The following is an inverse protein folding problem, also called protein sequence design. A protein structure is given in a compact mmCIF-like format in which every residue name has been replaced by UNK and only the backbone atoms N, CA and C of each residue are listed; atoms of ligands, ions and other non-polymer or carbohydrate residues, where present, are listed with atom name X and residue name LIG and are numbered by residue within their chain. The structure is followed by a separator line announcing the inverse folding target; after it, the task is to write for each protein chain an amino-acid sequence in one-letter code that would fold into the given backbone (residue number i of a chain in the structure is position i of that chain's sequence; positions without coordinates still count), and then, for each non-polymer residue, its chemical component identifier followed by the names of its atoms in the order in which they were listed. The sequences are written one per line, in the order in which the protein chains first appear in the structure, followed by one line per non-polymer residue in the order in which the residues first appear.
data_IF_759813512789
#
_entry.id   IF_759813512789
#
_cell.length_a   1.000
_cell.length_b   1.000
_cell.length_c   1.000
_cell.angle_alpha   90.00
_cell.angle_beta   90.00
_cell.angle_gamma   90.00
#
_symmetry.space_group_name_H-M   'P 1'
#
loop_
_entity.id
_entity.type
_entity.pdbx_description
1 polymer ?
#
# COMPACT_ATOMS: atom_id res chain seq x y z
N UNK A 1 -22.15 5.71 6.04
CA UNK A 1 -22.18 5.76 7.38
C UNK A 1 -21.26 5.31 8.39
N UNK A 2 -20.59 3.65 8.45
CA UNK A 2 -19.89 3.29 9.10
C UNK A 2 -18.49 3.80 9.65
N UNK A 3 -17.86 4.60 8.15
CA UNK A 3 -16.72 5.00 8.38
C UNK A 3 -16.20 6.09 8.33
N UNK A 4 -17.53 7.46 9.02
CA UNK A 4 -17.52 8.83 9.55
C UNK A 4 -17.66 8.59 11.03
N UNK A 5 -17.81 7.54 11.71
CA UNK A 5 -17.88 7.62 13.44
C UNK A 5 -16.89 7.47 13.91
N UNK A 6 -15.55 6.68 13.23
CA UNK A 6 -14.33 6.01 13.70
C UNK A 6 -13.44 7.23 13.24
N UNK A 7 -13.39 8.33 12.73
CA UNK A 7 -12.87 9.50 12.32
C UNK A 7 -12.90 10.31 13.40
N UNK A 8 -14.28 10.72 13.98
CA UNK A 8 -14.28 11.73 14.94
C UNK A 8 -13.68 11.77 16.20
N UNK A 9 -12.83 10.13 16.22
CA UNK A 9 -12.18 10.27 18.05
C UNK A 9 -10.97 10.59 17.82
N UNK A 10 -10.47 10.55 16.78
CA UNK A 10 -8.76 10.84 16.52
C UNK A 10 -8.72 12.17 16.51
N UNK A 11 -9.46 13.29 16.03
CA UNK A 11 -9.36 14.42 16.35
C UNK A 11 -9.30 15.74 17.80
N UNK A 12 -9.24 14.90 18.75
CA UNK A 12 -9.18 16.11 19.95
C UNK A 12 -7.95 15.64 21.16
N UNK A 13 -6.88 15.03 20.27
CA UNK A 13 -6.08 14.88 20.72
C UNK A 13 -4.32 15.62 19.70
N UNK A 14 -4.48 16.79 20.26
CA UNK A 14 -3.69 17.43 19.71
C UNK A 14 -1.94 17.65 20.02
N UNK A 15 -0.93 16.41 19.43
CA UNK A 15 0.18 16.30 19.69
C UNK A 15 1.18 16.45 18.65
N UNK A 16 2.08 17.60 18.94
CA UNK A 16 3.00 17.84 17.85
C UNK A 16 4.24 16.47 17.77
N UNK A 17 4.25 15.99 16.59
CA UNK A 17 5.30 14.91 15.87
C UNK A 17 6.35 14.93 15.35
N UNK A 18 7.45 14.92 15.82
CA UNK A 18 9.16 14.96 15.25
C UNK A 18 9.35 13.61 14.41
N UNK A 19 9.63 14.31 13.26
CA UNK A 19 9.62 13.00 12.26
C UNK A 19 11.45 12.88 12.08
N UNK A 20 12.13 12.04 12.46
CA UNK A 20 13.30 11.21 12.21
C UNK A 20 13.52 10.04 11.35
N UNK A 21 14.43 9.90 10.00
CA UNK A 21 14.75 9.05 9.35
C UNK A 21 15.59 8.33 9.70
N UNK A 22 15.00 7.23 9.69
CA UNK A 22 16.63 5.81 10.14
C UNK A 22 17.26 5.07 8.54
N UNK A 23 18.83 5.46 8.83
CA UNK A 23 19.65 5.47 7.72
C UNK A 23 19.98 3.99 8.68
N UNK A 24 20.29 2.97 8.79
CA UNK A 24 20.77 1.81 9.03
C UNK A 24 22.17 0.88 8.75
N UNK A 25 23.01 1.19 9.75
CA UNK A 25 23.86 0.09 10.26
C UNK A 25 24.59 0.25 11.46
N UNK A 26 24.39 -0.66 12.29
CA UNK A 26 24.98 -1.21 14.00
C UNK A 26 24.16 -1.88 14.64
N UNK A 27 24.39 -3.67 15.02
CA UNK A 27 23.87 -3.67 16.17
C UNK A 27 24.45 -3.53 17.01
N UNK A 28 23.42 -3.61 18.31
CA UNK A 28 23.42 -3.89 19.37
C UNK A 28 22.48 -4.29 20.46
N UNK A 29 22.45 -5.74 21.12
CA UNK A 29 20.96 -6.34 22.00
C UNK A 29 21.08 -5.19 23.14
N UNK A 30 20.02 -5.08 23.38
CA UNK A 30 19.56 -4.59 25.01
C UNK A 30 18.15 -5.22 25.59
N UNK A 31 18.27 -6.03 26.47
CA UNK A 31 16.76 -6.47 27.03
C UNK A 31 16.68 -5.33 28.01
N UNK A 32 14.96 -4.49 28.50
CA UNK A 32 14.64 -4.39 29.55
C UNK A 32 13.41 -4.82 29.89
N UNK A 33 12.55 -5.37 31.06
CA UNK A 33 11.58 -5.38 31.68
C UNK A 33 11.37 -4.08 32.47
N UNK A 34 9.98 -3.89 32.15
CA UNK A 34 9.29 -2.45 32.64
C UNK A 34 8.10 -2.68 32.72
N UNK A 35 7.77 -2.86 33.57
CA UNK A 35 5.88 -2.53 33.67
C UNK A 35 5.85 -1.14 33.81
N UNK A 36 5.47 -0.32 32.80
CA UNK A 36 5.44 0.99 32.60
C UNK A 36 4.13 1.61 31.83
N UNK A 37 3.11 2.30 32.83
CA UNK A 37 1.54 2.98 32.20
C UNK A 37 2.20 4.22 31.22
N UNK A 38 2.99 4.06 30.51
CA UNK A 38 3.22 5.39 29.59
C UNK A 38 2.42 5.36 28.53
N UNK A 39 2.19 6.73 28.36
CA UNK A 39 1.37 7.42 27.34
C UNK A 39 2.73 7.72 25.96
N UNK A 40 2.61 6.08 25.39
CA UNK A 40 3.64 6.11 24.31
C UNK A 40 2.70 6.87 23.05
N UNK A 41 4.10 8.32 23.10
CA UNK A 41 3.79 8.63 21.60
C UNK A 41 4.36 7.46 21.01
N UNK A 42 3.77 6.96 20.22
CA UNK A 42 3.83 6.18 19.37
C UNK A 42 4.68 6.95 17.90
N UNK A 43 5.80 6.48 17.70
CA UNK A 43 5.47 7.15 16.21
C UNK A 43 5.27 6.38 15.30
N UNK A 44 4.73 6.79 14.49
CA UNK A 44 4.24 5.95 13.06
C UNK A 44 4.77 5.81 11.81
N UNK A 45 5.73 4.47 11.94
CA UNK A 45 6.93 4.35 10.98
C UNK A 45 5.87 2.84 9.92
N UNK A 46 7.02 2.55 9.23
CA UNK A 46 6.14 1.87 8.00
C UNK A 46 6.70 0.70 8.49
N UNK A 47 7.13 0.54 8.97
CA UNK A 47 7.73 -1.11 10.37
C UNK A 47 6.92 -1.48 11.34
N UNK A 48 5.95 0.05 12.04
CA UNK A 48 5.08 -0.15 12.64
C UNK A 48 3.58 -0.59 12.00
N UNK A 49 3.29 0.07 10.72
CA UNK A 49 2.26 -0.16 10.06
C UNK A 49 2.25 -1.36 8.86
N UNK A 50 3.34 -1.98 9.05
CA UNK A 50 3.57 -3.76 8.68
C UNK A 50 3.21 -4.74 9.23
N UNK A 51 3.54 -4.24 10.81
CA UNK A 51 3.50 -5.16 12.04
C UNK A 51 1.88 -5.30 12.34
N UNK A 52 1.40 -3.90 12.33
CA UNK A 52 0.01 -3.74 12.24
C UNK A 52 -0.82 -4.78 11.45
N UNK A 53 -0.07 -4.16 9.86
CA UNK A 53 -1.10 -5.26 9.06
C UNK A 53 -1.32 -6.84 9.30
N UNK A 54 0.20 -7.31 9.81
CA UNK A 54 0.54 -8.99 10.46
C UNK A 54 -0.46 -9.42 11.50
N UNK A 55 -0.65 -8.12 12.27
CA UNK A 55 -1.37 -8.47 13.35
C UNK A 55 -2.93 -8.71 13.47
N UNK A 56 -3.12 -8.24 12.33
CA UNK A 56 -4.45 -7.81 12.00
C UNK A 56 -5.15 -8.55 10.34
N UNK A 57 -3.90 -9.05 10.25
CA UNK A 57 -4.44 -9.61 8.92
C UNK A 57 -4.96 -8.51 7.61
N UNK A 58 -4.47 -8.14 7.50
CA UNK A 58 -4.68 -6.91 6.55
C UNK A 58 -3.89 -6.47 5.31
N UNK A 59 -3.15 -8.01 4.43
CA UNK A 59 -2.37 -8.03 4.27
C UNK A 59 -2.21 -8.27 2.62
N UNK A 60 -3.15 -7.48 2.36
CA UNK A 60 -3.86 -7.10 0.49
C UNK A 60 -3.18 -5.45 0.71
N UNK A 61 -2.51 -5.70 -0.81
CA UNK A 61 -2.64 -4.31 -1.35
C UNK A 61 -2.77 -4.55 -3.09
N UNK A 62 -1.96 -2.99 -3.24
CA UNK A 62 -2.34 -3.18 -5.06
C UNK A 62 -1.05 -2.45 -5.38
N UNK A 63 -0.60 -2.40 -6.61
CA UNK A 63 0.42 -1.88 -7.49
C UNK A 63 -1.11 -0.57 -8.75
N UNK A 64 -0.43 0.29 -8.66
CA UNK A 64 -1.14 1.26 -9.04
C UNK A 64 -0.36 1.74 -10.35
N UNK A 65 -1.43 1.44 -11.94
CA UNK A 65 -0.35 1.78 -12.68
C UNK A 65 -1.46 3.00 -13.63
N UNK A 66 -0.41 4.19 -13.84
CA UNK A 66 -1.29 4.88 -14.36
C UNK A 66 -1.28 5.09 -15.93
N UNK A 67 -2.64 5.34 -16.54
CA UNK A 67 -2.50 5.49 -18.38
C UNK A 67 -3.12 6.67 -18.60
N UNK A 68 -3.00 7.32 -19.68
CA UNK A 68 -3.40 8.29 -20.25
C UNK A 68 -4.57 8.02 -21.29
N UNK A 69 -5.61 8.88 -21.17
CA UNK A 69 -6.97 8.47 -21.37
C UNK A 69 -6.91 7.67 -23.08
N UNK A 70 -6.09 7.98 -23.73
CA UNK A 70 -6.53 7.35 -25.26
C UNK A 70 -5.71 5.92 -25.41
N UNK A 71 -4.51 5.25 -24.08
CA UNK A 71 -3.92 4.29 -23.54
C UNK A 71 -4.57 3.40 -22.83
N UNK A 72 -5.73 3.75 -22.33
CA UNK A 72 -5.99 3.13 -21.22
C UNK A 72 -6.73 1.39 -21.74
N UNK A 73 -7.49 1.63 -22.51
CA UNK A 73 -8.28 0.59 -23.16
C UNK A 73 -7.26 -0.65 -23.40
N UNK A 74 -6.42 -0.31 -24.44
CA UNK A 74 -5.29 -1.64 -25.06
C UNK A 74 -4.71 -1.80 -23.85
N UNK A 75 -4.21 -1.09 -22.90
CA UNK A 75 -3.13 -1.27 -21.57
C UNK A 75 -4.38 -1.95 -20.89
N UNK A 76 -4.98 -1.71 -20.36
CA UNK A 76 -6.36 -2.58 -19.62
C UNK A 76 -6.59 -3.87 -20.42
N UNK A 77 -6.53 -4.29 -21.35
CA UNK A 77 -7.11 -5.41 -22.24
C UNK A 77 -5.73 -6.41 -21.73
N UNK A 78 -4.44 -5.88 -21.96
CA UNK A 78 -3.52 -6.67 -21.71
C UNK A 78 -3.26 -7.06 -20.44
N UNK A 79 -3.20 -5.95 -19.50
CA UNK A 79 -3.08 -6.32 -17.95
C UNK A 79 -4.27 -7.67 -17.60
N UNK A 80 -5.78 -7.32 -17.99
CA UNK A 80 -6.95 -7.99 -17.43
C UNK A 80 -6.37 -9.20 -18.22
N UNK A 81 -6.01 -9.62 -19.24
CA UNK A 81 -5.74 -11.16 -19.97
C UNK A 81 -4.33 -11.52 -19.00
N UNK A 82 -3.31 -10.38 -18.72
CA UNK A 82 -1.79 -11.02 -18.09
C UNK A 82 -2.41 -11.20 -16.51
N UNK A 83 -3.24 -10.85 -16.06
CA UNK A 83 -3.41 -11.02 -14.58
C UNK A 83 -4.90 -12.39 -14.52
N UNK A 84 -5.35 -12.67 -15.65
CA UNK A 84 -6.10 -14.01 -15.64
C UNK A 84 -5.32 -15.51 -15.84
N UNK A 85 -4.05 -14.80 -16.72
CA UNK A 85 -2.83 -15.97 -17.50
C UNK A 85 -2.20 -15.99 -16.00
N UNK A 86 -1.54 -15.24 -14.83
CA UNK A 86 -1.00 -15.74 -13.73
C UNK A 86 -1.78 -15.73 -12.86
N UNK A 87 -2.92 -15.80 -12.07
CA UNK A 87 -3.26 -16.19 -11.31
C UNK A 87 -3.09 -17.54 -10.95
N UNK A 88 -2.64 -17.68 -9.19
CA UNK A 88 -2.84 -19.04 -8.91
C UNK A 88 -3.75 -20.28 -8.86
N UNK A 89 -3.51 -21.12 -9.22
CA UNK A 89 -4.94 -22.15 -8.72
C UNK A 89 -5.80 -21.47 -7.62
N UNK A 90 -6.77 -21.70 -7.87
CA UNK A 90 -7.61 -21.16 -6.57
C UNK A 90 -7.79 -20.18 -6.24
N UNK A 91 -6.99 -18.92 -6.40
CA UNK A 91 -7.29 -17.56 -5.90
C UNK A 91 -8.08 -16.38 -6.86
N UNK A 92 -8.38 -15.89 -7.15
CA UNK A 92 -9.34 -14.90 -7.72
C UNK A 92 -8.40 -13.79 -8.26
N UNK A 93 -8.25 -13.80 -9.42
CA UNK A 93 -7.69 -12.91 -10.29
C UNK A 93 -8.50 -11.31 -9.92
N UNK A 94 -8.04 -10.23 -9.29
CA UNK A 94 -8.75 -8.81 -8.68
C UNK A 94 -7.82 -7.97 -9.81
N UNK A 95 -8.45 -7.45 -10.59
CA UNK A 95 -7.34 -6.01 -11.43
C UNK A 95 -9.27 -5.09 -11.23
N UNK A 96 -8.72 -3.45 -11.70
CA UNK A 96 -10.03 -2.70 -11.87
C UNK A 96 -9.42 -1.83 -12.42
N UNK A 97 -10.04 -0.90 -13.13
CA UNK A 97 -9.52 0.39 -14.09
C UNK A 97 -10.56 1.56 -13.48
N UNK A 98 -10.22 2.65 -12.95
CA UNK A 98 -11.14 3.59 -12.77
C UNK A 98 -11.94 4.49 -14.17
N UNK A 99 -13.04 4.96 -13.63
CA UNK A 99 -13.69 5.46 -14.89
C UNK A 99 -13.17 6.99 -15.33
N UNK A 100 -13.21 7.14 -16.33
CA UNK A 100 -13.02 8.40 -17.03
C UNK A 100 -13.25 9.93 -16.65
N UNK A 101 -12.73 10.28 -16.13
CA UNK A 101 -12.79 11.90 -15.84
C UNK A 101 -11.73 12.90 -16.44
N UNK A 102 -12.46 13.98 -16.62
CA UNK A 102 -11.82 14.98 -17.54
C UNK A 102 -10.66 15.18 -17.21
N UNK A 103 -9.51 15.34 -18.11
CA UNK A 103 -8.03 16.07 -17.95
C UNK A 103 -7.75 15.37 -17.18
N UNK A 104 -7.65 13.82 -16.26
CA UNK A 104 -7.43 12.90 -15.13
C UNK A 104 -7.12 11.07 -15.89
N UNK A 105 -5.32 11.39 -16.09
CA UNK A 105 -5.08 9.52 -15.47
C UNK A 105 -6.18 8.94 -15.08
N UNK A 106 -6.28 7.53 -16.17
CA UNK A 106 -7.18 6.33 -15.61
C UNK A 106 -5.71 5.72 -14.51
N UNK A 107 -6.45 5.24 -13.54
CA UNK A 107 -5.60 4.25 -12.25
C UNK A 107 -5.76 2.87 -12.94
N UNK A 108 -5.09 2.09 -12.81
CA UNK A 108 -5.41 0.72 -13.16
C UNK A 108 -4.82 -0.19 -11.59
N UNK A 109 -5.73 -0.85 -10.94
CA UNK A 109 -5.09 -1.59 -10.03
C UNK A 109 -5.36 -2.93 -10.08
N UNK A 110 -4.07 -3.47 -9.95
CA UNK A 110 -3.85 -4.96 -9.69
C UNK A 110 -3.54 -5.06 -8.45
N UNK A 111 -4.04 -6.47 -8.01
CA UNK A 111 -4.14 -6.96 -6.27
C UNK A 111 -3.29 -7.43 -6.03
N UNK A 112 -2.98 -7.82 -4.94
CA UNK A 112 -1.73 -9.29 -4.55
C UNK A 112 -2.68 -9.27 -2.88
N UNK A 113 -2.57 -10.39 -2.91
CA UNK A 113 -3.63 -11.30 -1.70
C UNK A 113 -2.49 -11.19 -0.27
N UNK A 114 -1.59 -11.66 -0.31
CA UNK A 114 -0.40 -11.28 0.82
C UNK A 114 0.40 -10.29 0.21
N UNK A 115 0.72 -9.30 0.68
CA UNK A 115 2.32 -8.24 0.57
C UNK A 115 3.30 -8.89 1.33
N UNK A 116 3.04 -9.65 2.48
CA UNK A 116 4.17 -10.60 2.99
C UNK A 116 4.72 -10.97 2.70
N UNK A 117 4.32 -11.92 1.54
CA UNK A 117 5.01 -12.82 0.41
C UNK A 117 5.65 -12.06 -0.83
N UNK A 118 7.00 -11.67 -0.65
CA UNK A 118 7.84 -11.23 -1.73
C UNK A 118 7.61 -11.82 -3.08
N UNK A 119 6.99 -13.33 -3.54
CA UNK A 119 7.09 -13.42 -4.15
C UNK A 119 5.89 -13.51 -4.79
N UNK A 120 4.53 -13.25 -4.46
CA UNK A 120 3.32 -12.96 -4.67
C UNK A 120 3.33 -11.64 -5.48
N UNK A 121 3.95 -10.72 -4.36
CA UNK A 121 4.04 -9.25 -4.93
C UNK A 121 5.38 -9.01 -6.26
N UNK A 122 6.33 -9.79 -6.43
CA UNK A 122 7.21 -9.85 -7.42
C UNK A 122 6.36 -10.74 -8.70
N UNK A 123 5.98 -12.04 -8.40
CA UNK A 123 4.90 -12.32 -9.51
C UNK A 123 3.94 -11.45 -10.39
N UNK A 124 2.93 -10.76 -9.48
CA UNK A 124 2.14 -9.52 -10.34
C UNK A 124 2.70 -8.06 -10.78
N UNK A 125 4.13 -8.28 -10.32
CA UNK A 125 4.95 -7.08 -10.86
C UNK A 125 5.05 -7.74 -12.27
N UNK A 126 6.06 -8.96 -12.30
CA UNK A 126 6.64 -9.74 -13.69
C UNK A 126 5.34 -9.84 -14.72
N UNK A 127 4.39 -9.96 -14.31
CA UNK A 127 2.92 -10.10 -14.84
C UNK A 127 2.60 -8.96 -15.60
N UNK A 128 2.75 -7.36 -15.00
CA UNK A 128 2.68 -5.99 -15.28
C UNK A 128 3.65 -5.89 -16.07
N UNK A 129 4.93 -6.25 -15.99
CA UNK A 129 5.90 -5.99 -16.79
C UNK A 129 5.94 -6.72 -18.15
N UNK A 130 5.44 -8.27 -18.28
CA UNK A 130 5.38 -8.54 -19.50
C UNK A 130 4.06 -8.04 -20.14
N UNK A 131 3.25 -7.36 -19.48
CA UNK A 131 1.55 -6.61 -20.14
C UNK A 131 2.18 -5.46 -20.97
N UNK A 132 3.18 -4.79 -20.54
CA UNK A 132 3.89 -3.66 -21.20
C UNK A 132 3.76 -2.51 -20.36
N UNK A 133 3.77 -2.33 -19.13
CA UNK A 133 4.15 -1.24 -18.20
C UNK A 133 5.07 -1.51 -17.94
N UNK A 134 6.27 -0.31 -18.24
CA UNK A 134 7.74 -0.13 -18.27
C UNK A 134 8.00 0.92 -17.54
N UNK A 135 6.93 1.76 -17.36
CA UNK A 135 7.77 3.13 -16.03
C UNK A 135 7.17 2.44 -14.95
N UNK A 136 7.84 3.62 -14.03
CA UNK A 136 7.59 3.31 -12.43
C UNK A 136 6.21 3.09 -11.63
N UNK A 137 5.98 2.29 -11.20
CA UNK A 137 4.58 2.29 -10.67
C UNK A 137 4.73 1.87 -8.70
N UNK A 138 3.76 2.24 -8.29
CA UNK A 138 3.81 1.84 -6.73
C UNK A 138 2.77 1.03 -6.02
N UNK A 139 3.31 0.13 -5.51
CA UNK A 139 2.45 -0.76 -4.27
C UNK A 139 2.30 -0.19 -3.07
N UNK A 140 0.65 0.26 -3.23
CA UNK A 140 0.03 0.81 -1.63
C UNK A 140 -0.68 -0.46 -1.40
N UNK A 141 -0.18 -0.72 0.15
CA UNK A 141 -0.97 -2.07 0.89
C UNK A 141 -2.18 -1.30 1.49
N UNK A 142 -3.01 -2.33 1.51
CA UNK A 142 -4.68 -2.07 1.86
C UNK A 142 -4.68 -1.52 3.23
N UNK A 143 -3.68 -1.30 4.35
CA UNK A 143 -3.66 -1.41 5.48
C UNK A 143 -3.28 0.26 5.43
N UNK A 144 -2.58 0.59 4.30
CA UNK A 144 -2.25 2.21 4.26
C UNK A 144 -3.95 2.86 3.89
N UNK A 145 -4.71 2.03 3.27
CA UNK A 145 -5.96 2.67 2.82
C UNK A 145 -6.86 2.90 3.61
N UNK A 146 -6.89 2.10 4.64
CA UNK A 146 -7.22 1.64 6.03
C UNK A 146 -7.20 3.04 7.07
N UNK A 147 -6.09 2.97 6.91
CA UNK A 147 -5.32 3.91 8.04
C UNK A 147 -5.54 5.83 7.34
N UNK A 148 -5.55 6.01 6.03
CA UNK A 148 -6.35 7.12 5.70
C UNK A 148 -4.40 8.04 5.56
N UNK A 149 -3.47 6.81 5.28
CA UNK A 149 -1.92 7.06 4.46
C UNK A 149 -2.27 7.39 2.92
N UNK A 150 -2.27 8.79 2.61
CA UNK A 150 -2.57 9.38 1.33
C UNK A 150 -1.44 10.33 1.21
N UNK A 151 -1.00 10.87 -0.40
CA UNK A 151 -0.41 11.51 0.08
C UNK A 151 -0.25 13.36 0.48
N UNK A 152 0.89 13.36 1.19
CA UNK A 152 0.63 15.23 2.31
C UNK A 152 -0.36 14.26 3.50
N UNK A 153 -0.18 13.31 4.27
CA UNK A 153 -0.28 12.60 5.17
C UNK A 153 0.41 13.48 6.43
N UNK A 154 0.06 13.75 7.40
CA UNK A 154 0.97 14.12 8.46
C UNK A 154 2.00 13.54 9.14
N UNK A 155 2.00 12.40 8.63
CA UNK A 155 3.33 11.80 9.29
C UNK A 155 4.64 11.56 8.22
N UNK A 156 4.43 12.33 6.94
CA UNK A 156 5.41 12.08 5.69
C UNK A 156 5.76 10.83 5.08
N UNK A 157 4.65 9.97 5.55
CA UNK A 157 5.04 8.66 5.01
C UNK A 157 4.41 8.13 3.54
N UNK A 158 5.33 8.06 3.10
CA UNK A 158 5.04 7.79 1.09
C UNK A 158 3.72 7.08 1.22
N UNK A 159 2.53 6.76 0.08
CA UNK A 159 1.28 6.32 0.31
C UNK A 159 1.56 4.93 -0.41
N UNK A 160 3.23 4.73 -1.27
CA UNK A 160 3.03 3.46 -1.81
C UNK A 160 4.40 2.52 -0.71
N UNK A 161 4.21 1.75 -0.92
CA UNK A 161 5.38 0.84 0.42
C UNK A 161 6.52 0.26 -0.61
N UNK A 162 6.04 0.18 -1.76
CA UNK A 162 7.13 -0.66 -2.97
C UNK A 162 7.16 0.18 -4.00
N UNK A 163 8.32 0.02 -4.81
CA UNK A 163 8.09 0.94 -6.08
C UNK A 163 9.16 -0.02 -6.67
N UNK A 164 8.53 -0.25 -8.52
CA UNK A 164 9.11 -1.25 -9.47
C UNK A 164 9.28 -0.62 -10.92
#
# INVERSE_FOLDING_TARGET
EHAEAVAAKAAAAGTQVQVQQDSSTGDKQTQENGSGNGNVNAVVTVNALDALALAHGVLSGKWMVYAKPHQVDDLWSRIATAVVANAPSGTGARAKVSPARPDEPHVVCVYVEDYSDPQEVARVREALRRAGVRWKIGFKPDVYTHLGIYKGNGWGIRPSRYFA
#
